data_IF_801081176587
#
_entry.id   IF_801081176587
#
_cell.length_a   1.000
_cell.length_b   1.000
_cell.length_c   1.000
_cell.angle_alpha   90.00
_cell.angle_beta   90.00
_cell.angle_gamma   90.00
#
_symmetry.space_group_name_H-M   'P 1'
#
loop_
_entity.id
_entity.type
_entity.pdbx_description
1 polymer ?
#
# COMPACT_ATOMS: atom_id res chain seq x y z
N UNK A 1 -1.82 -5.69 15.19
CA UNK A 1 -2.15 -5.36 16.50
C UNK A 1 -2.71 -3.82 16.30
N UNK A 2 -3.83 -3.15 16.61
CA UNK A 2 -4.24 -1.99 16.04
C UNK A 2 -4.17 -0.92 16.74
N UNK A 3 -3.51 0.18 16.05
CA UNK A 3 -2.55 1.25 15.96
C UNK A 3 -3.14 2.62 16.04
N UNK A 4 -4.21 3.18 16.54
CA UNK A 4 -5.19 4.09 15.87
C UNK A 4 -4.15 5.72 15.82
N UNK A 5 -4.51 6.30 14.71
CA UNK A 5 -4.15 8.04 14.93
C UNK A 5 -4.35 8.69 16.08
N UNK A 6 -3.66 9.83 16.34
CA UNK A 6 -4.75 10.41 17.66
C UNK A 6 -6.07 10.93 17.28
N UNK A 7 -6.29 11.18 16.03
CA UNK A 7 -8.21 11.53 15.60
C UNK A 7 -8.82 10.70 16.14
N UNK A 8 -8.14 9.21 16.30
CA UNK A 8 -9.38 8.02 16.86
C UNK A 8 -8.55 7.41 18.13
N UNK A 9 -7.76 7.88 18.92
CA UNK A 9 -7.67 7.97 20.46
C UNK A 9 -6.72 9.35 21.05
N UNK A 10 -7.64 10.20 21.42
CA UNK A 10 -6.80 11.16 21.97
C UNK A 10 -5.43 11.54 22.78
N UNK A 11 -5.56 10.21 23.32
CA UNK A 11 -4.46 10.28 24.58
C UNK A 11 -3.78 8.50 24.25
N UNK A 12 -3.36 8.25 22.42
CA UNK A 12 -2.85 7.82 22.31
C UNK A 12 -1.32 7.70 21.61
N UNK A 13 -0.47 7.24 22.32
CA UNK A 13 1.11 7.75 22.00
C UNK A 13 1.09 7.62 20.11
N UNK A 14 1.53 8.55 19.31
CA UNK A 14 2.16 7.98 18.23
C UNK A 14 3.54 7.59 18.39
N UNK A 15 3.39 6.17 17.34
CA UNK A 15 4.78 5.61 17.30
C UNK A 15 5.08 5.59 16.52
N UNK A 16 6.64 5.84 17.05
CA UNK A 16 8.33 6.85 16.08
C UNK A 16 8.18 5.71 15.25
N UNK A 17 7.66 5.74 13.92
CA UNK A 17 8.42 4.62 12.72
C UNK A 17 9.64 4.36 12.79
N UNK A 18 10.17 3.28 13.34
CA UNK A 18 11.36 2.96 13.33
C UNK A 18 11.82 1.78 11.91
N UNK A 19 12.15 2.34 10.67
CA UNK A 19 12.78 2.00 9.57
C UNK A 19 14.06 1.55 9.96
N UNK A 20 14.42 0.07 9.80
CA UNK A 20 15.31 -0.37 9.94
C UNK A 20 16.57 0.43 8.40
N UNK A 21 17.97 1.12 9.04
CA UNK A 21 18.88 1.45 8.06
C UNK A 21 19.31 1.47 6.48
N UNK A 22 17.52 0.57 5.97
CA UNK A 22 17.26 0.89 4.67
C UNK A 22 17.19 1.85 4.04
N UNK A 23 17.84 2.68 3.87
CA UNK A 23 17.70 3.79 2.97
C UNK A 23 17.44 3.94 2.03
N UNK A 24 15.93 3.76 1.18
CA UNK A 24 15.40 3.14 0.26
C UNK A 24 15.99 4.24 -1.20
N UNK A 25 16.06 5.53 -0.79
CA UNK A 25 16.20 6.23 -1.51
C UNK A 25 18.17 6.01 -2.04
N UNK A 26 18.60 5.63 -1.37
CA UNK A 26 20.15 5.29 -1.74
C UNK A 26 19.95 3.96 -2.63
N UNK A 27 18.80 3.05 -1.99
CA UNK A 27 18.69 1.90 -2.78
C UNK A 27 18.63 1.73 -4.18
N UNK A 28 17.49 3.16 -4.60
CA UNK A 28 16.73 3.22 -5.93
C UNK A 28 17.84 4.43 -6.86
N UNK A 29 18.53 4.83 -6.15
CA UNK A 29 19.80 6.08 -6.93
C UNK A 29 20.55 5.27 -7.21
N UNK A 30 21.38 4.26 -6.43
CA UNK A 30 22.47 2.74 -7.02
C UNK A 30 22.33 2.31 -7.51
N UNK A 31 20.39 1.57 -8.11
CA UNK A 31 20.48 0.78 -8.79
C UNK A 31 19.63 1.62 -10.50
N UNK A 32 19.92 2.75 -10.22
CA UNK A 32 19.65 3.69 -11.49
C UNK A 32 21.12 3.88 -12.54
N UNK A 33 22.07 3.81 -10.86
CA UNK A 33 23.32 3.60 -11.75
C UNK A 33 24.01 3.07 -11.79
N UNK A 34 23.74 1.89 -11.68
CA UNK A 34 24.49 -0.15 -11.84
C UNK A 34 23.36 -0.56 -12.95
N UNK A 35 21.86 -0.19 -13.37
CA UNK A 35 21.24 -0.83 -14.01
C UNK A 35 20.73 -1.94 -13.24
N UNK A 36 20.44 -2.08 -12.19
CA UNK A 36 20.03 -3.23 -10.49
C UNK A 36 18.87 -3.22 -10.69
N UNK A 37 18.57 -4.35 -10.24
CA UNK A 37 16.69 -3.90 -9.90
C UNK A 37 16.38 -3.29 -8.13
N UNK A 38 15.74 -2.70 -8.09
CA UNK A 38 15.67 -1.94 -6.81
C UNK A 38 14.64 -3.23 -5.69
N UNK A 39 14.65 -2.67 -4.55
CA UNK A 39 14.31 -3.28 -3.83
C UNK A 39 12.75 -3.52 -3.48
N UNK A 40 12.13 -2.26 -4.60
CA UNK A 40 10.58 -2.23 -4.67
C UNK A 40 10.35 -2.32 -5.85
N UNK A 41 10.71 -3.16 -6.44
CA UNK A 41 10.36 -3.01 -7.82
C UNK A 41 8.83 -3.81 -8.39
N UNK A 42 8.18 -2.48 -10.17
CA UNK A 42 6.96 -2.19 -10.23
C UNK A 42 5.95 -3.19 -10.26
N UNK A 43 6.07 -4.40 -10.31
CA UNK A 43 4.88 -5.71 -10.12
C UNK A 43 4.87 -5.30 -8.52
N UNK A 44 5.70 -5.12 -7.35
CA UNK A 44 5.23 -5.10 -6.06
C UNK A 44 4.31 -4.18 -5.58
N UNK A 45 4.74 -3.00 -6.69
CA UNK A 45 3.91 -1.96 -6.29
C UNK A 45 3.01 -1.72 -7.07
N UNK A 46 2.84 -2.35 -8.11
CA UNK A 46 1.54 -2.59 -8.65
C UNK A 46 0.44 -3.51 -8.08
N UNK A 47 1.05 -4.73 -7.25
CA UNK A 47 0.34 -5.70 -6.54
C UNK A 47 -0.22 -4.73 -5.24
N UNK A 48 0.52 -4.12 -4.66
CA UNK A 48 0.26 -3.24 -3.04
C UNK A 48 -0.75 -2.43 -3.94
N UNK A 49 -1.06 -1.76 -4.92
CA UNK A 49 -2.40 -0.83 -5.29
C UNK A 49 -3.67 -1.38 -5.52
N UNK A 50 -3.70 -2.39 -5.97
CA UNK A 50 -4.85 -3.72 -6.00
C UNK A 50 -5.45 -3.90 -5.30
N UNK A 51 -4.06 -3.92 -4.03
CA UNK A 51 -4.98 -4.57 -2.65
C UNK A 51 -5.63 -3.59 -1.79
N UNK A 52 -5.46 -2.37 -2.20
CA UNK A 52 -5.82 -1.05 -1.78
C UNK A 52 -7.22 -0.93 -2.67
N UNK A 53 -7.38 -0.96 -3.66
CA UNK A 53 -8.53 -1.01 -4.60
C UNK A 53 -9.52 -2.27 -4.14
N UNK A 54 -8.65 -3.31 -4.30
CA UNK A 54 -10.04 -4.43 -3.83
C UNK A 54 -10.40 -4.40 -2.25
N UNK A 55 -10.06 -3.52 -1.34
CA UNK A 55 -10.11 -2.89 0.12
C UNK A 55 -11.10 -2.15 0.01
N UNK A 56 -11.24 -0.73 -1.26
CA UNK A 56 -12.00 0.37 -1.00
C UNK A 56 -13.24 -0.73 -2.30
N UNK A 57 -13.25 -1.49 -2.71
CA UNK A 57 -14.50 -1.85 -3.60
C UNK A 57 -15.20 -2.76 -2.40
N UNK A 58 -14.45 -3.50 -1.80
CA UNK A 58 -15.13 -4.51 -0.51
C UNK A 58 -16.04 -3.58 0.56
N UNK A 59 -15.50 -2.14 0.79
CA UNK A 59 -16.19 -1.43 1.83
C UNK A 59 -17.70 -0.98 1.38
N UNK A 60 -17.42 -0.46 -0.16
CA UNK A 60 -18.44 -0.30 -0.68
C UNK A 60 -19.67 -1.19 -1.09
N UNK A 61 -19.07 -1.83 -1.70
CA UNK A 61 -20.29 -2.95 -1.85
C UNK A 61 -20.54 -3.86 -0.45
N UNK A 62 -20.04 -3.60 0.74
CA UNK A 62 -20.35 -4.51 1.90
C UNK A 62 -20.23 -5.78 1.81
N UNK A 63 -19.18 -6.55 1.05
CA UNK A 63 -19.26 -8.14 0.84
C UNK A 63 -17.87 -7.68 0.50
N UNK A 64 -17.38 -9.37 0.92
CA UNK A 64 -16.45 -10.12 0.44
C UNK A 64 -15.71 -9.82 -1.10
N UNK A 65 -14.57 -9.21 -1.23
CA UNK A 65 -13.75 -8.98 -2.88
C UNK A 65 -12.80 -9.82 -3.35
N UNK A 66 -12.99 -10.74 -3.76
CA UNK A 66 -11.63 -11.06 -4.83
C UNK A 66 -11.53 -10.83 -6.24
N UNK A 67 -10.14 -11.07 -6.40
CA UNK A 67 -9.44 -10.49 -7.24
C UNK A 67 -10.09 -10.19 -9.05
N UNK A 68 -10.49 -11.86 -9.09
CA UNK A 68 -11.57 -12.05 -10.65
C UNK A 68 -12.68 -11.29 -10.28
N UNK A 69 -13.68 -10.79 -8.85
CA UNK A 69 -14.87 -9.77 -9.22
C UNK A 69 -14.32 -8.64 -9.28
N UNK A 70 -12.98 -8.29 -8.08
CA UNK A 70 -12.62 -6.81 -8.60
C UNK A 70 -12.28 -6.18 -9.73
N UNK A 71 -11.23 -7.26 -10.80
CA UNK A 71 -11.29 -6.96 -11.93
C UNK A 71 -12.36 -7.17 -13.34
N UNK A 72 -13.33 -7.46 -13.24
CA UNK A 72 -14.76 -7.86 -13.77
C UNK A 72 -15.53 -6.47 -13.69
N UNK A 73 -15.43 -5.73 -12.40
CA UNK A 73 -16.30 -4.65 -12.15
C UNK A 73 -16.29 -3.50 -13.01
N UNK A 74 -17.54 -2.75 -13.39
CA UNK A 74 -17.38 -1.87 -14.55
C UNK A 74 -17.16 -0.80 -13.68
N UNK A 75 -16.12 0.40 -14.02
CA UNK A 75 -16.40 1.31 -12.78
C UNK A 75 -17.35 1.86 -13.50
N UNK A 76 -18.34 2.74 -12.14
CA UNK A 76 -19.24 3.42 -12.11
C UNK A 76 -18.32 4.67 -11.94
N UNK A 77 -18.31 5.51 -13.36
CA UNK A 77 -17.77 6.52 -13.63
C UNK A 77 -18.98 7.77 -13.55
N UNK A 78 -19.53 8.41 -12.72
CA UNK A 78 -20.43 9.52 -12.27
C UNK A 78 -20.04 10.60 -13.65
#
# INVERSE_FOLDING_TARGET
EYWPEKVNRPDGETTKGHSPNQDHMKNWIDCIRSRGTPNAPVELGYRSALAVHMANLSYRHKKRMTLEEAKAMQPEYS
#
